data_IF_333831278139
#
_entry.id   IF_333831278139
#
_cell.length_a   1.000
_cell.length_b   1.000
_cell.length_c   1.000
_cell.angle_alpha   90.00
_cell.angle_beta   90.00
_cell.angle_gamma   90.00
#
_symmetry.space_group_name_H-M   'P 1'
#
loop_
_entity.id
_entity.type
_entity.pdbx_description
1 polymer ?
#
# COMPACT_ATOMS: atom_id res chain seq x y z
N UNK A 1 -33.19 0.53 3.73
CA UNK A 1 -32.41 -0.35 3.30
C UNK A 1 -30.47 0.56 3.18
N UNK A 2 -29.67 0.23 4.01
CA UNK A 2 -28.48 0.66 4.09
C UNK A 2 -27.05 0.12 3.39
N UNK A 3 -26.73 0.73 2.24
CA UNK A 3 -25.99 0.51 1.22
C UNK A 3 -24.29 0.56 1.85
N UNK A 4 -24.14 -0.16 1.90
CA UNK A 4 -22.24 -0.03 2.15
C UNK A 4 -21.22 -0.05 1.08
N UNK A 5 -20.83 1.40 1.36
CA UNK A 5 -20.10 1.86 -0.13
C UNK A 5 -18.50 1.21 -0.13
N UNK A 6 -19.18 0.05 -1.01
CA UNK A 6 -17.53 -0.09 -1.69
C UNK A 6 -17.08 0.58 -3.08
N UNK A 7 -16.67 1.36 -3.00
CA UNK A 7 -15.86 2.70 -4.50
C UNK A 7 -16.02 1.36 -5.19
N UNK A 8 -17.38 1.63 -6.33
CA UNK A 8 -17.34 1.19 -7.74
C UNK A 8 -17.50 2.76 -8.58
N UNK A 9 -17.03 2.87 -9.41
CA UNK A 9 -17.30 4.66 -9.68
C UNK A 9 -18.10 3.96 -11.25
N UNK A 10 -19.35 3.78 -11.26
CA UNK A 10 -20.33 3.60 -12.28
C UNK A 10 -20.23 4.89 -13.15
N UNK A 11 -19.90 5.12 -14.10
CA UNK A 11 -20.31 6.02 -15.77
C UNK A 11 -21.93 6.03 -15.74
N UNK A 12 -22.62 6.52 -15.89
CA UNK A 12 -24.02 6.50 -16.85
C UNK A 12 -23.71 7.15 -18.06
N UNK A 13 -23.82 6.54 -18.73
CA UNK A 13 -24.08 7.00 -20.32
C UNK A 13 -25.34 6.38 -20.77
N UNK A 14 -25.89 8.01 -21.10
CA UNK A 14 -28.04 7.68 -22.04
C UNK A 14 -27.55 7.40 -23.20
N UNK A 15 -27.83 5.63 -23.76
CA UNK A 15 -27.86 5.48 -25.15
C UNK A 15 -29.34 4.64 -25.20
N UNK A 16 -30.59 5.33 -25.33
CA UNK A 16 -31.16 4.29 -25.97
C UNK A 16 -31.53 3.11 -27.28
N UNK A 17 -31.26 1.85 -27.09
CA UNK A 17 -31.11 1.23 -27.69
C UNK A 17 -32.45 -0.27 -27.69
N UNK A 18 -32.63 0.00 -28.89
CA UNK A 18 -33.56 -0.93 -29.15
C UNK A 18 -33.77 -2.28 -28.77
N UNK A 19 -35.10 -2.70 -28.22
CA UNK A 19 -35.11 -4.66 -27.81
C UNK A 19 -35.11 -5.17 -28.78
N UNK A 20 -34.09 -5.85 -29.13
CA UNK A 20 -33.96 -7.05 -29.57
C UNK A 20 -33.99 -8.46 -29.05
N UNK A 21 -34.74 -9.01 -28.73
CA UNK A 21 -35.11 -10.68 -28.24
C UNK A 21 -33.81 -11.19 -28.22
N UNK A 22 -33.19 -11.54 -27.64
CA UNK A 22 -31.52 -12.55 -27.80
C UNK A 22 -32.71 -13.64 -26.80
N UNK A 23 -32.48 -14.81 -27.49
CA UNK A 23 -32.66 -15.96 -26.46
C UNK A 23 -31.94 -15.95 -25.44
N UNK A 24 -31.59 -16.40 -23.94
CA UNK A 24 -31.02 -16.43 -23.29
C UNK A 24 -30.81 -18.11 -23.20
N UNK A 25 -29.70 -18.36 -23.61
CA UNK A 25 -28.81 -19.62 -23.68
C UNK A 25 -28.56 -19.78 -21.76
N UNK A 26 -28.95 -20.72 -21.29
CA UNK A 26 -28.30 -20.92 -19.85
C UNK A 26 -27.13 -20.62 -19.29
N UNK A 27 -26.56 -19.53 -19.07
CA UNK A 27 -25.51 -19.63 -18.70
C UNK A 27 -24.82 -20.51 -17.43
N UNK A 28 -23.89 -21.10 -18.30
CA UNK A 28 -23.47 -22.34 -17.02
C UNK A 28 -23.05 -21.68 -15.89
N UNK A 29 -23.21 -22.26 -15.03
CA UNK A 29 -22.57 -21.52 -13.52
C UNK A 29 -21.17 -21.77 -13.93
N UNK A 30 -20.51 -20.43 -13.96
CA UNK A 30 -19.27 -20.14 -14.25
C UNK A 30 -18.57 -20.86 -12.86
N UNK A 31 -17.61 -22.08 -12.71
CA UNK A 31 -16.97 -22.36 -11.14
C UNK A 31 -16.62 -21.62 -10.38
N UNK A 32 -16.84 -22.05 -9.41
CA UNK A 32 -16.57 -21.04 -8.36
C UNK A 32 -14.58 -20.43 -7.77
N UNK A 33 -13.73 -20.76 -8.56
CA UNK A 33 -12.88 -20.08 -9.31
C UNK A 33 -12.82 -19.23 -9.58
N UNK A 34 -13.57 -17.46 -8.98
CA UNK A 34 -13.43 -16.27 -9.33
C UNK A 34 -12.13 -15.92 -9.71
N UNK A 35 -11.85 -15.80 -10.79
CA UNK A 35 -10.51 -15.00 -10.79
C UNK A 35 -10.28 -13.66 -10.87
N UNK A 36 -9.35 -13.47 -9.79
CA UNK A 36 -8.75 -11.95 -9.92
C UNK A 36 -9.20 -10.77 -11.24
N UNK A 37 -9.19 -9.56 -11.24
CA UNK A 37 -9.51 -9.03 -12.16
C UNK A 37 -8.25 -7.57 -12.00
N UNK A 38 -8.04 -7.43 -12.75
CA UNK A 38 -6.96 -6.12 -13.03
C UNK A 38 -7.60 -5.35 -13.59
N UNK A 39 -7.38 -3.81 -13.40
CA UNK A 39 -8.15 -2.91 -13.59
C UNK A 39 -7.71 -1.71 -14.56
N UNK A 40 -6.79 -1.10 -15.55
CA UNK A 40 -6.48 -0.15 -15.60
C UNK A 40 -7.63 1.28 -15.46
N UNK A 41 -6.79 2.07 -14.26
CA UNK A 41 -8.14 3.00 -13.43
C UNK A 41 -8.17 4.26 -14.25
N UNK A 42 -6.84 4.68 -15.27
CA UNK A 42 -7.26 5.52 -16.33
C UNK A 42 -8.32 5.65 -17.06
N UNK A 43 -8.38 4.13 -17.19
CA UNK A 43 -8.70 3.67 -18.40
C UNK A 43 -10.50 3.53 -18.53
N UNK A 44 -10.42 2.77 -17.03
CA UNK A 44 -11.84 1.93 -16.66
C UNK A 44 -12.32 1.07 -17.10
N UNK A 45 -11.14 0.12 -17.63
CA UNK A 45 -11.13 -1.02 -18.26
C UNK A 45 -10.45 -2.08 -17.57
N UNK A 46 -10.90 -3.68 -18.09
CA UNK A 46 -10.40 -4.82 -17.45
C UNK A 46 -9.21 -4.84 -18.59
N UNK A 47 -7.78 -4.79 -18.03
CA UNK A 47 -6.47 -5.40 -18.53
C UNK A 47 -5.98 -6.51 -17.81
N UNK A 48 -5.31 -7.42 -18.79
CA UNK A 48 -4.60 -8.59 -18.87
C UNK A 48 -3.91 -8.42 -17.77
N UNK A 49 -3.08 -9.70 -16.77
CA UNK A 49 -1.93 -8.81 -15.97
C UNK A 49 -0.77 -8.92 -16.84
N UNK A 50 -0.32 -9.66 -17.61
CA UNK A 50 0.84 -9.79 -18.60
C UNK A 50 1.23 -7.79 -18.98
N UNK A 51 -0.08 -7.20 -19.24
CA UNK A 51 -0.36 -5.92 -20.03
C UNK A 51 0.47 -5.37 -18.26
N UNK A 52 0.05 -5.17 -17.59
CA UNK A 52 -0.05 -4.84 -16.13
C UNK A 52 1.51 -4.72 -15.96
N UNK A 53 2.30 -6.44 -15.79
CA UNK A 53 3.80 -6.26 -15.61
C UNK A 53 4.32 -6.06 -17.01
N UNK A 54 3.79 -5.93 -18.19
CA UNK A 54 4.96 -5.36 -19.07
C UNK A 54 5.19 -4.03 -18.60
N UNK A 55 3.83 -2.76 -18.42
CA UNK A 55 4.13 -1.50 -18.19
C UNK A 55 5.18 -1.86 -16.51
N UNK A 56 4.79 -2.42 -15.98
CA UNK A 56 5.76 -2.22 -14.42
C UNK A 56 7.30 -2.36 -15.00
N UNK A 57 7.58 -3.24 -16.00
CA UNK A 57 8.67 -2.91 -16.51
C UNK A 57 9.46 -1.80 -16.72
N UNK A 58 8.75 -0.63 -17.58
CA UNK A 58 9.09 0.52 -17.39
C UNK A 58 9.83 1.22 -16.81
N UNK A 59 9.20 1.19 -15.62
CA UNK A 59 9.34 2.27 -14.27
C UNK A 59 10.39 2.15 -13.08
N UNK A 60 10.81 2.75 -12.16
CA UNK A 60 11.73 2.47 -11.30
C UNK A 60 11.43 2.26 -9.83
N UNK A 61 10.00 2.89 -9.53
CA UNK A 61 9.46 2.62 -8.27
C UNK A 61 8.33 1.54 -8.48
N UNK A 62 7.69 1.26 -8.20
CA UNK A 62 6.05 0.66 -7.95
C UNK A 62 5.83 -0.22 -6.73
N UNK A 63 5.02 0.62 -7.06
CA UNK A 63 3.81 0.67 -5.08
C UNK A 63 3.33 -0.13 -4.91
N UNK A 64 3.18 -1.06 -3.87
CA UNK A 64 2.26 -2.42 -4.12
C UNK A 64 1.46 -2.31 -2.73
N UNK A 65 0.43 -1.12 -3.32
CA UNK A 65 -0.36 -1.03 -1.77
C UNK A 65 -1.30 -1.65 -1.36
N UNK A 66 -1.15 -2.20 -0.33
CA UNK A 66 -2.00 -3.70 0.55
C UNK A 66 -2.85 -3.28 1.77
N UNK A 67 -3.31 -4.29 2.10
CA UNK A 67 -3.89 -4.40 3.89
C UNK A 67 -3.32 -5.33 4.00
N UNK A 68 -3.05 -5.08 5.27
CA UNK A 68 -1.40 -5.58 5.80
C UNK A 68 -2.20 -7.09 6.41
N UNK A 69 -3.43 -7.21 6.40
CA UNK A 69 -3.79 -8.53 7.39
C UNK A 69 -4.42 -9.49 6.45
N UNK A 70 -4.44 -9.47 4.86
CA UNK A 70 -4.87 -10.08 4.08
C UNK A 70 -3.69 -11.10 2.71
N UNK A 71 -3.83 -11.76 3.42
CA UNK A 71 -2.46 -12.88 2.87
C UNK A 71 -2.44 -12.72 1.22
N UNK A 72 -3.65 -12.84 1.13
CA UNK A 72 -3.41 -13.43 -0.55
C UNK A 72 -3.23 -11.43 -1.00
N UNK A 73 -3.28 -10.46 -0.33
CA UNK A 73 -2.22 -9.33 -1.42
C UNK A 73 -0.66 -9.61 -0.93
N UNK A 74 -0.17 -10.36 0.03
CA UNK A 74 1.16 -10.65 0.02
C UNK A 74 1.73 -11.79 -1.14
N UNK A 75 0.42 -12.49 -1.23
CA UNK A 75 0.97 -13.82 -2.34
C UNK A 75 0.64 -12.61 -3.39
N UNK A 76 -0.11 -11.52 -3.36
CA UNK A 76 0.16 -11.36 -4.95
C UNK A 76 1.35 -10.64 -5.22
N UNK A 77 2.07 -9.66 -4.33
CA UNK A 77 3.21 -9.08 -4.13
C UNK A 77 4.65 -10.10 -4.83
N UNK A 78 4.47 -11.48 -3.74
CA UNK A 78 5.40 -12.42 -4.07
C UNK A 78 5.74 -12.35 -5.53
N UNK A 79 4.20 -12.59 -6.11
CA UNK A 79 4.09 -13.35 -7.79
C UNK A 79 4.71 -12.24 -8.39
N UNK A 80 4.01 -11.17 -8.13
CA UNK A 80 4.47 -9.73 -8.96
C UNK A 80 6.11 -9.57 -9.48
N UNK A 81 7.01 -9.56 -7.97
CA UNK A 81 8.57 -9.65 -7.67
C UNK A 81 9.19 -11.07 -8.36
N UNK A 82 8.03 -12.04 -8.13
CA UNK A 82 8.52 -13.00 -9.02
C UNK A 82 8.91 -12.84 -10.66
N UNK A 83 7.33 -12.64 -11.12
CA UNK A 83 7.46 -12.49 -12.55
C UNK A 83 8.41 -11.68 -12.96
N UNK A 84 8.79 -10.43 -12.52
CA UNK A 84 9.47 -8.89 -12.88
C UNK A 84 10.91 -9.83 -12.75
N UNK A 85 10.95 -10.67 -11.56
CA UNK A 85 12.68 -10.82 -11.95
C UNK A 85 12.77 -12.00 -12.75
N UNK A 86 12.02 -12.79 -13.31
CA UNK A 86 12.26 -14.26 -14.18
C UNK A 86 12.43 -13.38 -15.51
N UNK A 87 12.28 -11.94 -15.60
CA UNK A 87 12.53 -10.81 -16.54
C UNK A 87 13.51 -10.79 -17.18
N UNK A 88 14.62 -11.16 -15.63
CA UNK A 88 15.66 -10.85 -15.69
C UNK A 88 16.28 -8.61 -15.06
N UNK A 89 14.48 -8.34 -14.63
CA UNK A 89 15.19 -7.27 -14.44
C UNK A 89 15.67 -7.15 -12.58
N UNK A 90 17.06 -6.01 -12.44
CA UNK A 90 17.49 -6.24 -11.38
C UNK A 90 16.67 -5.33 -10.29
N UNK A 91 16.17 -6.01 -9.50
CA UNK A 91 15.03 -5.57 -8.30
C UNK A 91 15.68 -5.53 -7.07
N UNK A 92 14.56 -4.95 -6.62
CA UNK A 92 15.03 -4.24 -4.82
C UNK A 92 13.55 -4.25 -4.14
N UNK A 93 13.08 -4.65 -3.08
CA UNK A 93 12.50 -4.60 -2.18
C UNK A 93 12.49 -3.67 -1.26
N UNK A 94 11.20 -2.28 -0.75
CA UNK A 94 11.27 -1.76 0.14
C UNK A 94 10.01 -2.26 1.00
N UNK A 95 10.61 -2.33 2.77
CA UNK A 95 9.12 -2.76 3.38
C UNK A 95 9.34 -1.21 3.74
N UNK A 96 7.53 -1.25 4.42
CA UNK A 96 7.06 -0.27 5.21
C UNK A 96 7.14 -0.85 6.48
N UNK A 97 7.47 -1.94 6.63
CA UNK A 97 7.22 -3.12 7.74
C UNK A 97 8.28 -3.02 9.24
N UNK A 98 9.34 -2.56 8.05
CA UNK A 98 10.59 -2.66 8.96
C UNK A 98 11.51 -1.13 9.00
N UNK A 99 11.79 -1.19 10.36
CA UNK A 99 12.32 0.53 11.01
C UNK A 99 13.61 0.33 10.39
N UNK A 100 14.11 1.58 9.22
CA UNK A 100 15.34 2.12 8.71
C UNK A 100 16.61 1.44 10.15
N UNK A 101 16.77 1.81 11.46
CA UNK A 101 17.37 0.99 12.14
C UNK A 101 17.48 -0.49 12.09
N UNK A 102 16.42 -1.13 11.52
CA UNK A 102 17.01 -2.80 11.51
C UNK A 102 17.77 -3.04 10.52
N UNK A 103 18.03 -1.85 9.18
CA UNK A 103 18.47 -2.59 8.19
C UNK A 103 19.76 -3.42 8.31
N UNK A 104 20.86 -3.61 9.27
CA UNK A 104 21.74 -4.31 9.46
C UNK A 104 21.35 -5.90 9.00
N UNK A 105 20.02 -6.02 9.98
CA UNK A 105 19.46 -7.48 9.81
C UNK A 105 19.14 -8.02 8.49
N UNK A 106 18.39 -7.14 7.86
CA UNK A 106 18.22 -7.52 6.57
C UNK A 106 19.45 -8.03 5.55
N UNK A 107 20.22 -6.99 5.74
CA UNK A 107 21.38 -7.22 4.87
C UNK A 107 22.29 -8.45 5.89
N UNK A 108 22.08 -8.80 6.86
CA UNK A 108 22.46 -10.38 7.08
C UNK A 108 21.78 -11.20 6.35
N UNK A 109 20.02 -10.97 6.43
CA UNK A 109 19.28 -12.27 6.01
C UNK A 109 19.49 -12.23 4.40
N UNK A 110 19.39 -11.24 3.73
CA UNK A 110 20.13 -11.32 2.05
C UNK A 110 21.33 -11.59 1.91
N UNK A 111 22.14 -12.16 2.75
CA UNK A 111 23.13 -12.61 2.26
C UNK A 111 23.16 -14.62 2.94
N UNK A 112 22.12 -13.87 3.69
CA UNK A 112 22.20 -15.63 3.91
C UNK A 112 22.60 -16.36 5.54
N UNK A 113 22.80 -15.47 6.02
CA UNK A 113 23.72 -15.27 7.26
C UNK A 113 22.94 -15.66 8.57
N UNK A 114 21.52 -15.17 8.25
CA UNK A 114 19.99 -15.76 8.66
C UNK A 114 19.30 -16.22 8.16
N UNK A 115 18.43 -16.67 9.00
CA UNK A 115 17.51 -16.92 8.33
C UNK A 115 16.06 -16.52 8.34
N UNK A 116 14.90 -16.65 8.06
CA UNK A 116 13.58 -15.56 8.52
C UNK A 116 13.15 -16.02 10.00
N UNK A 117 13.38 -16.73 10.66
CA UNK A 117 13.22 -16.89 12.10
C UNK A 117 14.00 -16.40 12.93
N UNK A 118 15.43 -16.28 12.55
CA UNK A 118 16.65 -15.27 13.14
C UNK A 118 16.26 -13.80 13.01
N UNK A 119 15.81 -13.58 11.89
CA UNK A 119 15.33 -12.78 11.14
C UNK A 119 14.71 -11.49 11.94
N UNK A 120 12.97 -12.46 12.31
CA UNK A 120 12.38 -12.44 12.87
C UNK A 120 12.19 -11.91 14.83
N UNK A 121 13.72 -12.80 15.47
CA UNK A 121 13.72 -12.67 16.30
C UNK A 121 14.68 -11.54 16.65
N UNK A 122 15.36 -11.47 15.73
CA UNK A 122 16.64 -10.19 15.78
C UNK A 122 16.15 -8.66 15.55
N UNK A 123 14.69 -8.61 14.88
CA UNK A 123 13.72 -7.45 14.90
C UNK A 123 12.86 -7.14 15.78
N UNK A 124 12.11 -8.44 16.55
CA UNK A 124 11.02 -7.93 16.86
C UNK A 124 10.06 -7.80 16.36
N UNK A 125 9.91 -8.28 15.07
CA UNK A 125 8.59 -8.18 14.44
C UNK A 125 7.90 -8.46 14.84
N UNK A 126 7.20 -9.80 15.77
CA UNK A 126 6.17 -10.64 15.93
C UNK A 126 5.66 -9.37 17.00
N UNK A 127 6.43 -8.79 17.92
CA UNK A 127 5.98 -8.10 18.71
C UNK A 127 4.53 -6.60 18.33
N UNK A 128 5.26 -6.35 16.46
CA UNK A 128 4.99 -5.27 16.22
C UNK A 128 3.56 -5.10 14.92
N UNK A 129 3.74 -6.63 14.15
CA UNK A 129 2.84 -7.07 13.34
C UNK A 129 2.87 -8.84 13.70
N UNK A 130 1.45 -8.96 13.84
CA UNK A 130 0.99 -10.31 14.31
C UNK A 130 1.04 -10.99 12.89
N UNK A 131 0.66 -10.59 12.18
CA UNK A 131 0.94 -11.12 10.24
C UNK A 131 2.12 -11.36 9.75
N UNK A 132 2.95 -11.28 10.46
CA UNK A 132 4.47 -11.12 9.98
C UNK A 132 4.82 -12.29 9.31
N UNK A 133 4.51 -13.82 9.42
CA UNK A 133 4.57 -15.17 8.31
C UNK A 133 3.80 -14.73 7.22
N UNK A 134 2.97 -13.96 6.70
CA UNK A 134 2.33 -13.69 5.78
C UNK A 134 3.53 -13.02 4.69
N UNK A 135 4.59 -12.26 5.25
CA UNK A 135 5.45 -11.93 4.65
C UNK A 135 6.77 -12.79 4.22
N UNK A 136 6.70 -13.81 4.66
CA UNK A 136 7.66 -14.61 4.48
C UNK A 136 8.31 -14.93 3.14
N UNK A 137 6.93 -15.31 2.68
CA UNK A 137 7.17 -15.67 0.85
C UNK A 137 8.07 -14.40 0.06
N UNK A 138 7.50 -13.28 0.10
CA UNK A 138 8.34 -12.11 -0.81
C UNK A 138 9.70 -11.84 0.16
N UNK A 139 10.08 -12.19 1.13
CA UNK A 139 11.16 -11.76 1.52
C UNK A 139 11.58 -13.21 0.65
N UNK A 140 11.56 -13.98 0.82
CA UNK A 140 12.20 -15.86 0.55
C UNK A 140 12.36 -15.03 -1.07
N UNK A 141 11.09 -15.03 -2.03
CA UNK A 141 11.49 -14.33 -3.32
C UNK A 141 12.46 -13.62 -3.52
N UNK A 142 12.62 -12.78 -2.63
CA UNK A 142 13.67 -11.34 -2.71
C UNK A 142 15.17 -11.66 -2.68
N UNK A 143 15.21 -12.75 -1.73
CA UNK A 143 16.65 -13.47 -1.02
C UNK A 143 17.02 -14.51 -2.50
N UNK A 144 15.93 -15.44 -2.78
CA UNK A 144 15.93 -16.01 -3.91
C UNK A 144 16.79 -14.87 -5.24
N UNK A 145 16.03 -14.05 -5.58
CA UNK A 145 16.60 -13.27 -6.49
C UNK A 145 17.60 -12.42 -6.33
N UNK A 146 18.24 -12.41 -5.49
CA UNK A 146 19.37 -11.56 -4.71
C UNK A 146 18.85 -9.81 -4.76
N UNK A 147 17.59 -9.88 -4.47
CA UNK A 147 16.96 -8.18 -4.80
C UNK A 147 17.29 -8.09 -3.33
N UNK A 148 18.08 -6.97 -3.21
CA UNK A 148 18.17 -6.03 -1.45
C UNK A 148 17.20 -5.86 -1.25
N UNK A 149 16.75 -6.05 0.27
CA UNK A 149 15.84 -5.61 0.77
C UNK A 149 16.11 -4.60 1.84
N UNK A 150 15.42 -3.49 1.73
CA UNK A 150 15.56 -2.00 2.16
C UNK A 150 14.24 -1.98 3.58
N UNK A 151 14.98 -1.07 4.47
CA UNK A 151 13.93 -0.88 6.11
C UNK A 151 13.65 0.31 5.66
N UNK A 152 12.50 0.70 5.24
CA UNK A 152 11.64 2.51 5.22
C UNK A 152 11.22 2.99 5.89
N UNK A 153 11.06 2.58 7.22
CA UNK A 153 10.30 3.36 8.03
C UNK A 153 10.86 3.51 8.97
N UNK A 154 10.53 4.79 9.70
CA UNK A 154 11.01 5.50 11.08
C UNK A 154 10.52 4.70 12.10
N UNK A 155 11.86 5.22 13.22
CA UNK A 155 11.76 4.27 14.39
C UNK A 155 9.96 4.49 15.40
N UNK A 156 9.29 3.51 15.20
CA UNK A 156 8.24 3.38 15.73
C UNK A 156 7.62 4.32 17.60
N UNK A 157 8.96 4.08 17.89
CA UNK A 157 9.03 5.04 19.26
C UNK A 157 9.01 6.68 18.45
N UNK A 158 10.04 6.85 17.54
CA UNK A 158 9.75 8.92 17.37
C UNK A 158 7.90 8.89 16.93
N UNK A 159 7.79 7.92 16.11
CA UNK A 159 6.13 8.33 15.73
C UNK A 159 5.23 8.52 16.57
N UNK A 160 5.12 7.23 17.58
CA UNK A 160 4.23 7.62 18.88
C UNK A 160 4.44 9.02 19.50
N UNK A 161 6.24 9.26 19.51
CA UNK A 161 6.27 10.65 20.52
C UNK A 161 5.47 11.81 19.75
N UNK A 162 5.80 12.04 18.67
CA UNK A 162 4.50 12.64 17.76
C UNK A 162 3.20 13.27 18.01
N UNK A 163 3.02 11.94 18.06
CA UNK A 163 1.40 11.94 18.59
C UNK A 163 1.31 12.33 20.43
N UNK A 164 2.20 11.95 21.24
CA UNK A 164 1.96 12.11 22.34
C UNK A 164 2.51 13.66 22.72
N UNK A 165 3.10 13.62 21.67
CA UNK A 165 3.55 15.30 22.10
C UNK A 165 2.33 16.54 21.38
N UNK A 166 1.81 15.98 20.70
CA UNK A 166 0.81 17.00 20.50
C UNK A 166 1.13 17.65 18.79
N UNK A 167 2.43 16.94 18.59
CA UNK A 167 2.95 17.22 17.02
C UNK A 167 4.36 17.12 16.73
N UNK A 168 4.78 17.69 15.42
CA UNK A 168 6.19 17.21 15.17
C UNK A 168 7.06 18.55 16.14
N UNK A 169 6.55 19.70 15.74
CA UNK A 169 6.99 21.07 16.61
C UNK A 169 7.22 20.67 18.30
N UNK A 170 6.64 19.61 18.69
CA UNK A 170 7.06 19.86 20.36
C UNK A 170 7.59 18.72 20.40
N UNK A 171 8.44 18.01 19.66
CA UNK A 171 9.41 16.99 20.15
C UNK A 171 10.68 17.61 20.40
N UNK A 172 11.61 16.90 21.37
CA UNK A 172 12.65 17.63 21.77
C UNK A 172 13.44 17.51 20.63
N UNK A 173 14.85 18.06 20.89
CA UNK A 173 15.62 18.02 19.72
C UNK A 173 16.19 16.72 19.45
N UNK A 174 16.58 16.21 19.90
CA UNK A 174 16.88 14.59 20.57
C UNK A 174 16.00 13.60 19.45
N UNK A 175 15.28 13.79 19.71
CA UNK A 175 13.74 13.08 18.94
C UNK A 175 13.68 13.59 17.73
N UNK A 176 13.66 15.01 17.22
CA UNK A 176 13.40 15.56 16.19
C UNK A 176 14.26 15.06 15.23
N UNK A 177 15.12 15.03 15.45
CA UNK A 177 16.73 14.53 14.92
C UNK A 177 16.50 13.14 14.08
N UNK A 178 15.85 12.47 14.84
CA UNK A 178 15.27 10.92 14.37
C UNK A 178 14.66 11.24 12.76
N UNK A 179 13.80 12.21 12.67
CA UNK A 179 12.91 12.56 11.30
C UNK A 179 14.19 13.17 10.10
N UNK A 180 13.49 13.07 9.08
CA UNK A 180 13.93 13.96 7.76
C UNK A 180 14.11 15.39 8.10
N UNK A 181 15.50 15.73 8.01
CA UNK A 181 15.45 17.38 8.17
C UNK A 181 14.72 18.68 7.70
N UNK A 182 14.61 17.67 5.86
CA UNK A 182 13.56 18.24 4.70
C UNK A 182 11.90 17.67 4.68
N UNK A 183 11.41 18.19 5.34
CA UNK A 183 9.71 17.42 5.25
C UNK A 183 9.36 18.64 5.03
N UNK A 184 7.73 17.72 4.29
CA UNK A 184 6.55 18.78 4.13
C UNK A 184 5.44 18.08 4.86
N UNK A 185 5.43 19.01 6.42
CA UNK A 185 4.65 19.06 7.18
C UNK A 185 2.76 19.24 6.93
N UNK A 186 3.14 20.36 5.85
CA UNK A 186 1.44 20.72 5.53
C UNK A 186 1.39 20.11 4.00
N UNK A 187 0.17 19.67 3.93
CA UNK A 187 -0.04 19.30 2.71
C UNK A 187 -1.39 18.86 2.44
N UNK A 188 -2.28 19.77 2.28
CA UNK A 188 -3.61 19.93 2.74
C UNK A 188 -4.48 18.68 1.64
N UNK A 189 -4.17 18.57 0.27
CA UNK A 189 -4.67 17.58 -0.10
C UNK A 189 -4.42 16.22 0.75
N UNK A 190 -3.41 15.93 0.83
CA UNK A 190 -2.49 14.81 1.56
C UNK A 190 -3.46 14.58 3.05
N UNK A 191 -3.64 15.60 4.02
CA UNK A 191 -4.44 15.95 5.36
C UNK A 191 -5.75 15.57 4.90
N UNK A 192 -6.82 16.23 3.60
CA UNK A 192 -7.56 15.59 4.05
C UNK A 192 -8.09 14.18 3.83
N UNK A 193 -6.95 13.61 2.49
CA UNK A 193 -7.30 12.31 2.42
C UNK A 193 -6.51 11.65 3.79
N UNK A 194 -6.37 11.85 4.60
CA UNK A 194 -6.11 10.96 6.20
C UNK A 194 -6.52 10.94 7.07
N UNK A 195 -7.68 12.57 7.05
CA UNK A 195 -8.44 12.81 7.99
C UNK A 195 -9.84 12.04 7.29
N UNK A 196 -10.18 11.59 6.56
CA UNK A 196 -10.86 10.80 5.75
C UNK A 196 -11.17 9.50 6.27
N UNK A 197 -9.66 8.37 6.00
CA UNK A 197 -9.41 7.28 6.14
C UNK A 197 -9.31 7.09 8.00
N UNK A 198 -8.80 8.33 9.08
CA UNK A 198 -9.02 7.88 10.49
C UNK A 198 -10.09 8.39 10.95
N UNK A 199 -10.82 9.07 10.16
CA UNK A 199 -12.51 9.27 10.66
C UNK A 199 -12.93 7.93 10.73
N UNK A 200 -12.79 7.09 9.48
CA UNK A 200 -13.17 5.52 9.95
C UNK A 200 -12.99 4.39 11.01
N UNK A 201 -11.30 5.15 11.40
CA UNK A 201 -11.29 4.03 13.16
C UNK A 201 -11.46 5.13 14.19
N UNK A 202 -11.46 6.21 14.52
CA UNK A 202 -11.85 6.49 15.53
C UNK A 202 -12.58 7.69 15.71
N UNK A 203 -13.23 7.67 16.99
CA UNK A 203 -13.77 9.20 17.71
C UNK A 203 -12.75 10.18 18.05
N UNK A 204 -11.91 10.57 16.82
CA UNK A 204 -11.26 11.58 17.22
C UNK A 204 -11.20 13.70 17.31
N UNK A 205 -10.83 13.53 18.19
CA UNK A 205 -11.45 15.02 18.62
C UNK A 205 -10.04 15.85 17.26
N UNK A 206 -10.57 16.83 16.78
CA UNK A 206 -9.86 17.53 15.52
C UNK A 206 -8.03 17.82 16.84
N UNK A 207 -8.23 17.54 18.12
CA UNK A 207 -7.32 17.91 19.03
C UNK A 207 -5.87 16.71 18.76
N UNK A 208 -6.64 15.47 18.67
CA UNK A 208 -6.20 14.37 18.45
C UNK A 208 -5.59 14.08 17.08
N UNK A 209 -6.57 14.22 16.06
CA UNK A 209 -6.53 14.19 14.74
C UNK A 209 -5.36 14.70 14.06
N UNK A 210 -4.67 16.23 14.24
CA UNK A 210 -3.52 16.78 13.86
C UNK A 210 -2.08 15.81 14.57
N UNK A 211 -2.15 15.34 15.30
CA UNK A 211 -0.85 14.48 15.71
C UNK A 211 -0.48 13.43 14.81
N UNK A 212 -2.13 12.60 14.66
CA UNK A 212 -1.68 11.52 14.12
C UNK A 212 -1.53 11.72 12.60
N UNK A 213 -2.28 13.00 11.82
CA UNK A 213 -1.86 13.20 10.55
C UNK A 213 -0.15 13.57 10.60
N UNK A 214 0.14 14.01 11.33
CA UNK A 214 1.82 14.43 11.28
C UNK A 214 2.26 13.59 11.31
N UNK A 215 2.34 12.69 12.29
CA UNK A 215 3.15 11.00 12.63
C UNK A 215 2.95 10.34 11.35
N UNK A 216 2.05 10.58 10.75
CA UNK A 216 1.53 9.23 9.34
C UNK A 216 2.30 10.80 8.44
N UNK A 217 2.40 11.50 8.26
CA UNK A 217 3.29 12.15 7.57
C UNK A 217 4.68 12.17 7.33
N UNK A 218 5.41 11.77 8.54
CA UNK A 218 6.53 11.70 9.02
C UNK A 218 7.03 10.33 8.91
N UNK A 219 6.26 9.47 8.68
CA UNK A 219 6.43 8.07 8.08
C UNK A 219 7.11 8.18 6.61
N UNK A 220 5.92 8.67 6.04
CA UNK A 220 6.00 8.88 4.56
C UNK A 220 7.38 9.45 4.22
N UNK A 221 7.36 10.38 4.96
CA UNK A 221 8.31 11.52 4.97
C UNK A 221 10.36 10.60 4.68
N UNK A 222 10.16 10.06 5.93
CA UNK A 222 11.29 8.91 6.40
C UNK A 222 11.45 8.06 5.37
N UNK A 223 10.07 7.07 4.82
CA UNK A 223 10.26 5.74 4.18
C UNK A 223 10.40 6.67 2.59
N UNK A 224 10.74 7.52 2.25
CA UNK A 224 10.68 8.69 0.93
C UNK A 224 12.46 9.02 0.82
N UNK A 225 12.79 9.29 2.26
CA UNK A 225 14.28 9.39 2.41
C UNK A 225 15.01 8.29 2.09
N UNK A 226 14.81 7.20 2.94
CA UNK A 226 15.30 6.10 2.58
C UNK A 226 15.09 5.04 1.12
N UNK A 227 14.06 5.53 0.94
CA UNK A 227 13.86 5.04 -0.70
C UNK A 227 14.67 5.83 -1.58
N UNK A 228 14.93 7.39 -1.63
CA UNK A 228 15.74 8.08 -2.45
C UNK A 228 17.03 7.76 -2.06
N UNK A 229 17.49 7.49 -0.98
CA UNK A 229 19.12 7.41 -0.52
C UNK A 229 19.18 6.12 -1.01
N UNK A 230 18.47 5.48 -1.30
CA UNK A 230 18.79 3.58 -1.51
C UNK A 230 18.85 4.28 -3.16
N UNK A 231 17.99 4.69 -3.97
CA UNK A 231 17.78 4.51 -5.37
C UNK A 231 19.14 5.18 -5.82
N UNK A 232 19.57 6.08 -5.19
CA UNK A 232 20.74 7.34 -5.53
C UNK A 232 21.78 6.10 -4.97
N UNK A 233 21.82 5.21 -4.34
CA UNK A 233 23.17 4.66 -3.81
C UNK A 233 24.02 3.60 -5.32
N UNK A 234 24.90 3.07 -5.17
CA UNK A 234 25.44 2.32 -5.58
C UNK A 234 24.45 0.96 -5.71
N UNK A 235 24.52 0.24 -4.92
CA UNK A 235 23.42 -0.76 -4.80
C UNK A 235 22.14 -0.45 -5.63
N UNK A 236 21.58 0.40 -5.26
CA UNK A 236 20.03 0.56 -6.16
C UNK A 236 20.06 1.45 -7.16
N UNK A 237 21.54 1.72 -7.91
CA UNK A 237 21.49 2.03 -9.21
C UNK A 237 21.22 0.88 -10.12
N UNK A 238 20.30 1.70 -11.11
CA UNK A 238 19.96 0.62 -12.47
C UNK A 238 18.87 -0.40 -11.51
N UNK A 239 18.54 -0.19 -10.81
CA UNK A 239 17.44 -1.17 -9.89
C UNK A 239 15.85 -0.63 -9.86
N UNK A 240 14.82 -1.72 -10.07
CA UNK A 240 14.05 -1.15 -9.64
C UNK A 240 13.15 -1.83 -8.12
N UNK A 241 12.53 -0.51 -7.95
CA UNK A 241 12.03 -0.69 -6.22
C UNK A 241 10.47 -1.01 -6.20
N UNK A 242 10.20 -2.66 -5.65
CA UNK A 242 8.96 -3.02 -5.47
C UNK A 242 8.90 -2.48 -3.34
N UNK A 243 8.23 -1.17 -3.47
CA UNK A 243 7.75 -1.23 -2.34
C UNK A 243 6.38 -1.56 -1.96
N UNK A 244 6.22 -2.36 -0.80
CA UNK A 244 5.30 -3.26 -0.11
C UNK A 244 5.20 -1.92 0.98
N UNK A 245 3.83 -1.71 1.32
CA UNK A 245 2.95 -0.36 1.97
C UNK A 245 1.73 -0.39 2.32
N UNK A 246 1.15 -0.10 3.57
CA UNK A 246 -0.07 0.29 3.44
C UNK A 246 -0.74 0.84 2.55
N UNK A 247 -2.01 0.59 1.98
CA UNK A 247 -2.78 1.34 0.76
C UNK A 247 -2.84 3.16 1.04
N UNK A 248 -2.93 3.50 2.69
CA UNK A 248 -3.24 5.04 2.76
C UNK A 248 -1.97 6.09 2.75
N UNK A 249 -0.75 5.15 2.53
CA UNK A 249 0.40 5.52 2.39
C UNK A 249 0.81 6.11 0.57
N UNK A 250 -0.15 5.30 -0.17
CA UNK A 250 0.17 5.48 -1.77
C UNK A 250 -0.83 6.09 -2.57
N UNK A 251 -2.28 5.59 -1.59
CA UNK A 251 -3.67 6.04 -2.39
C UNK A 251 -3.58 7.34 -2.88
N UNK A 252 -3.99 7.83 -4.05
CA UNK A 252 -4.04 8.84 -5.28
C UNK A 252 -3.15 9.40 -5.09
N UNK A 253 -1.63 8.54 -4.98
CA UNK A 253 0.39 9.51 -4.83
C UNK A 253 0.23 10.06 -4.38
N UNK A 254 -0.43 10.72 -2.95
CA UNK A 254 -0.86 11.56 -2.34
C UNK A 254 0.88 11.70 -0.82
N UNK A 255 1.13 10.32 -0.87
CA UNK A 255 1.32 9.74 0.31
C UNK A 255 3.16 9.68 -0.26
N UNK A 256 3.58 8.59 0.24
CA UNK A 256 4.62 8.30 -0.02
C UNK A 256 5.44 8.69 -1.49
N UNK A 257 4.17 8.21 -2.72
CA UNK A 257 4.88 8.77 -3.97
C UNK A 257 5.28 10.40 -4.51
N UNK A 258 4.43 11.05 -3.86
CA UNK A 258 4.59 12.30 -3.93
C UNK A 258 6.20 12.92 -3.58
N UNK A 259 6.45 12.29 -1.90
CA UNK A 259 7.58 12.80 -1.26
C UNK A 259 9.29 11.74 -1.79
N UNK A 260 8.30 10.71 -2.85
CA UNK A 260 9.73 10.26 -3.20
C UNK A 260 10.02 11.02 -4.43
N UNK A 261 9.10 11.52 -5.29
CA UNK A 261 8.96 12.31 -6.81
C UNK A 261 9.46 13.57 -6.21
N UNK A 262 9.60 14.65 -5.25
CA UNK A 262 9.89 15.58 -4.76
C UNK A 262 11.31 15.47 -4.74
N UNK A 263 11.91 14.48 -3.78
CA UNK A 263 13.43 14.10 -4.31
C UNK A 263 13.76 13.63 -5.08
N UNK A 264 13.78 12.86 -6.28
CA UNK A 264 13.84 12.35 -7.48
C UNK A 264 12.99 12.57 -8.91
N UNK A 265 13.10 13.95 -8.83
CA UNK A 265 11.89 14.70 -10.05
C UNK A 265 11.61 13.66 -11.29
N UNK A 266 12.50 13.12 -11.68
CA UNK A 266 12.38 12.31 -12.86
C UNK A 266 12.24 11.07 -12.85
N UNK A 267 11.72 10.47 -11.18
CA UNK A 267 11.41 9.29 -11.59
C UNK A 267 10.24 9.08 -12.18
N UNK A 268 10.25 7.51 -12.31
CA UNK A 268 8.76 6.92 -13.39
C UNK A 268 8.55 5.65 -12.27
N UNK A 269 7.31 5.83 -11.81
CA UNK A 269 6.41 5.18 -11.23
C UNK A 269 5.24 4.69 -11.10
N UNK A 270 4.81 3.38 -10.81
CA UNK A 270 3.22 2.97 -10.66
C UNK A 270 2.99 2.80 -9.22
N UNK A 271 1.78 3.00 -8.60
CA UNK A 271 0.69 2.45 -8.22
C UNK A 271 -0.50 1.22 -8.10
N UNK A 272 0.09 -0.01 -7.46
CA UNK A 272 -1.09 -0.61 -7.75
C UNK A 272 -1.66 -1.01 -6.31
N UNK A 273 -2.62 -0.79 -6.04
CA UNK A 273 -3.72 -1.31 -5.27
C UNK A 273 -4.64 -2.72 -5.28
N UNK A 274 -4.25 -3.04 -3.72
CA UNK A 274 -5.13 -4.39 -4.02
C UNK A 274 -6.59 -4.25 -3.10
N UNK A 275 -7.41 -4.49 -4.02
CA UNK A 275 -8.81 -4.62 -3.16
C UNK A 275 -9.47 -5.82 -2.89
N UNK A 276 -10.58 -5.95 -3.00
CA UNK A 276 -11.65 -7.20 -2.49
C UNK A 276 -13.16 -6.51 -2.86
N UNK A 277 -13.47 -7.55 -3.40
CA UNK A 277 -15.08 -6.99 -3.72
C UNK A 277 -15.89 -8.12 -3.12
N UNK A 278 -17.18 -7.65 -2.47
CA UNK A 278 -18.20 -8.08 -1.97
C UNK A 278 -17.88 -7.30 -0.82
N UNK A 279 -18.74 -7.96 0.69
CA UNK A 279 -18.73 -7.71 1.96
C UNK A 279 -17.81 -7.75 2.51
N UNK A 280 -17.39 -6.16 3.18
CA UNK A 280 -15.93 -6.58 4.26
C UNK A 280 -16.52 -7.57 5.30
N UNK A 281 -16.83 -8.94 5.49
CA UNK A 281 -17.37 -9.11 7.19
C UNK A 281 -16.16 -8.95 8.16
N UNK A 282 -17.04 -8.00 8.79
CA UNK A 282 -15.85 -7.22 10.06
C UNK A 282 -16.20 -8.50 11.40
N UNK A 283 -15.05 -8.65 11.91
CA UNK A 283 -15.17 -9.27 13.29
C UNK A 283 -16.21 -8.76 14.41
N UNK A 284 -16.77 -9.11 15.10
CA UNK A 284 -17.31 -8.20 16.32
C UNK A 284 -16.86 -7.36 16.81
N UNK A 285 -15.59 -7.38 17.11
CA UNK A 285 -14.82 -6.16 17.09
C UNK A 285 -14.63 -5.04 16.52
N UNK A 286 -14.50 -4.90 15.50
CA UNK A 286 -14.05 -4.44 14.87
C UNK A 286 -15.50 -3.89 14.21
N UNK A 287 -16.39 -4.56 14.01
CA UNK A 287 -18.11 -4.05 14.11
C UNK A 287 -18.33 -2.79 15.37
N UNK A 288 -17.99 -3.43 16.17
CA UNK A 288 -17.73 -2.22 17.37
C UNK A 288 -16.96 -1.20 17.22
N UNK A 289 -16.19 -1.31 16.51
CA UNK A 289 -15.42 0.22 16.85
C UNK A 289 -15.32 0.98 15.05
N UNK A 290 -15.93 0.50 14.23
CA UNK A 290 -16.37 0.91 12.87
C UNK A 290 -17.61 1.99 13.23
N UNK A 291 -17.32 2.96 12.42
CA UNK A 291 -18.46 4.08 11.91
C UNK A 291 -18.83 3.60 11.09
N UNK A 292 -20.27 3.68 10.42
CA UNK A 292 -20.52 4.23 8.90
C UNK A 292 -19.93 5.43 8.96
N UNK A 293 -18.98 5.47 7.41
CA UNK A 293 -18.91 6.80 6.82
C UNK A 293 -19.39 7.12 5.93
N UNK A 294 -19.91 8.22 5.53
CA UNK A 294 -20.57 7.90 4.11
C UNK A 294 -19.73 9.27 3.95
N UNK A 295 -18.68 8.59 2.29
CA UNK A 295 -17.96 10.11 2.03
C UNK A 295 -18.62 10.08 0.35
N UNK A 296 -18.88 11.24 0.61
CA UNK A 296 -19.51 12.39 -0.62
C UNK A 296 -18.62 12.48 -1.58
N UNK A 297 -19.74 12.63 -3.26
CA UNK A 297 -18.62 12.59 -4.26
C UNK A 297 -18.55 13.97 -4.14
N UNK A 298 -18.33 14.94 -3.40
CA UNK A 298 -18.03 16.62 -3.02
C UNK A 298 -17.46 16.18 -2.56
N UNK A 299 -16.09 15.29 -1.43
CA UNK A 299 -15.56 15.18 -0.27
C UNK A 299 -14.33 14.63 -1.87
N UNK A 300 -14.42 13.70 -2.66
CA UNK A 300 -14.32 12.76 -3.19
C UNK A 300 -13.56 13.69 -4.57
N UNK A 301 -14.29 15.00 -4.98
CA UNK A 301 -13.82 15.55 -5.64
C UNK A 301 -12.84 16.33 -5.82
N UNK A 302 -12.41 16.51 -4.63
CA UNK A 302 -10.87 17.15 -4.28
C UNK A 302 -9.42 16.47 -4.44
N UNK A 303 -9.75 15.15 -4.90
CA UNK A 303 -8.77 14.24 -5.34
C UNK A 303 -8.85 14.27 -6.82
N UNK A 304 -7.66 14.98 -7.09
CA UNK A 304 -8.07 15.27 -8.36
C UNK A 304 -6.93 14.19 -9.37
N UNK A 305 -6.69 13.32 -8.97
CA UNK A 305 -5.62 12.09 -9.21
C UNK A 305 -6.61 10.78 -8.86
N UNK A 306 -6.56 9.95 -10.01
CA UNK A 306 -7.06 8.20 -9.57
C UNK A 306 -6.51 7.92 -8.64
N UNK A 307 -6.95 7.34 -7.89
CA UNK A 307 -6.47 6.05 -6.65
C UNK A 307 -5.50 5.27 -6.83
N UNK A 308 -5.31 4.76 -8.17
CA UNK A 308 -3.96 3.93 -8.19
C UNK A 308 -3.50 4.23 -9.86
N UNK A 309 -2.54 3.90 -10.45
CA UNK A 309 -2.80 3.24 -11.38
C UNK A 309 -3.30 2.05 -12.34
N UNK A 310 -3.26 0.85 -11.16
CA UNK A 310 -3.57 -0.33 -11.34
C UNK A 310 -4.24 -0.54 -9.88
N UNK A 311 -5.90 -1.47 -9.98
CA UNK A 311 -6.47 -2.04 -9.13
C UNK A 311 -6.58 -3.54 -9.26
N UNK A 312 -5.61 -4.94 -8.51
CA UNK A 312 -6.44 -6.02 -8.27
C UNK A 312 -7.25 -5.68 -7.28
N UNK A 313 -8.44 -6.74 -8.12
CA UNK A 313 -9.35 -7.14 -7.67
C UNK A 313 -9.66 -8.24 -7.47
N UNK A 314 -10.15 -9.10 -6.17
CA UNK A 314 -10.05 -10.52 -6.13
C UNK A 314 -11.40 -10.49 -5.19
N UNK A 315 -12.29 -11.59 -5.75
CA UNK A 315 -13.72 -11.13 -5.00
C UNK A 315 -13.68 -12.00 -3.66
N UNK A 316 -14.33 -11.97 -2.38
CA UNK A 316 -14.54 -12.49 -1.68
C UNK A 316 -14.92 -13.89 -1.48
N UNK A 317 -14.47 -14.94 -0.93
CA UNK A 317 -14.94 -16.25 -0.93
C UNK A 317 -16.15 -16.30 0.04
N UNK A 318 -16.93 -16.88 -0.46
CA UNK A 318 -18.31 -17.46 0.65
C UNK A 318 -17.65 -18.21 1.49
N UNK A 319 -17.53 -18.33 2.32
CA UNK A 319 -17.75 -19.48 3.24
C UNK A 319 -18.64 -20.43 2.76
N UNK A 320 -18.76 -21.32 2.73
CA UNK A 320 -20.07 -22.44 2.19
C UNK A 320 -21.54 -22.19 4.31
N UNK A 321 -22.10 -22.07 3.56
CA UNK A 321 -22.92 -21.75 5.00
C UNK A 321 -23.05 -23.17 5.66
N UNK A 322 -22.30 -23.19 7.11
CA UNK A 322 -22.28 -24.85 8.03
C UNK A 322 -23.88 -25.25 8.42
#
# INVERSE_FOLDING_TARGET
MRQYLLCLIAMIGTGVISAAAYAEEPRERADANRTSLWVDVYQGEPVPYEEVLEDLTTVRAIYLGERHTLQRHHEMQAKILNDLAQKGLPLALGLEQMESSQQSHLDRYNRGEIDFEQLMEATAWSKRWSNYQQYRPILEAARKWKAPIVALNAKSETIRQIVRSGGIERLVPEVRKELPAKMQVQDPPYEKSLSLQMMVHASATPQILRPMIEAQIARDEAMAEALAAFLESEQGRGRKVLVLCGAGHVAYGLGLPTRVRRRLPDIKDRIVLFSESGEVRLSPEEKAQSRAIEITHEQLRELRQPIADYLWVKPLEEKPAR
#
